data_IF_562836099058
#
_entry.id   IF_562836099058
#
_cell.length_a   1.000
_cell.length_b   1.000
_cell.length_c   1.000
_cell.angle_alpha   90.00
_cell.angle_beta   90.00
_cell.angle_gamma   90.00
#
_symmetry.space_group_name_H-M   'P 1'
#
loop_
_entity.id
_entity.type
_entity.pdbx_description
1 polymer ?
#
# COMPACT_ATOMS: atom_id res chain seq x y z
N UNK A 1 2.39 -17.93 -17.84
CA UNK A 1 1.46 -16.63 -18.22
C UNK A 1 2.02 -15.20 -17.67
N UNK A 2 2.86 -14.53 -18.42
CA UNK A 2 3.43 -13.27 -17.96
C UNK A 2 2.70 -12.55 -17.75
N UNK A 3 2.00 -12.01 -16.60
CA UNK A 3 0.79 -10.83 -15.77
C UNK A 3 1.41 -9.65 -16.68
N UNK A 4 0.72 -9.34 -17.42
CA UNK A 4 0.85 -7.97 -18.18
C UNK A 4 0.84 -6.50 -17.26
N UNK A 5 2.59 -6.24 -16.58
CA UNK A 5 2.66 -5.37 -16.20
C UNK A 5 2.66 -3.99 -17.06
N UNK A 6 1.72 -4.33 -18.03
CA UNK A 6 1.43 -3.24 -19.08
C UNK A 6 0.75 -2.18 -18.09
N UNK A 7 0.09 -2.56 -17.00
CA UNK A 7 -0.76 -0.91 -16.45
C UNK A 7 -0.06 -0.35 -15.76
N UNK A 8 1.24 -1.15 -15.19
CA UNK A 8 2.52 -0.63 -14.95
C UNK A 8 3.58 0.32 -15.77
N UNK A 9 3.47 -0.38 -17.13
CA UNK A 9 4.02 0.32 -18.15
C UNK A 9 4.04 1.90 -18.31
N UNK A 10 2.75 2.69 -17.48
CA UNK A 10 2.28 4.14 -17.62
C UNK A 10 3.15 4.54 -15.88
N UNK A 11 3.54 3.67 -14.70
CA UNK A 11 4.64 4.22 -13.77
C UNK A 11 5.78 4.36 -13.75
N UNK A 12 6.24 5.74 -13.87
CA UNK A 12 7.53 6.16 -13.91
C UNK A 12 8.66 4.93 -13.16
N UNK A 13 9.60 5.03 -13.01
CA UNK A 13 10.70 4.55 -12.50
C UNK A 13 10.99 4.49 -11.29
N UNK A 14 10.68 5.96 -10.51
CA UNK A 14 10.96 6.72 -9.55
C UNK A 14 9.45 6.31 -8.67
N UNK A 15 8.28 6.69 -9.28
CA UNK A 15 7.01 6.10 -8.76
C UNK A 15 6.91 4.69 -7.82
N UNK A 16 7.10 3.44 -9.17
CA UNK A 16 7.40 2.12 -8.85
C UNK A 16 8.36 1.82 -7.90
N UNK A 17 9.73 2.43 -7.38
CA UNK A 17 10.65 2.34 -6.02
C UNK A 17 9.77 2.62 -5.33
N UNK A 18 9.17 3.98 -5.09
CA UNK A 18 8.59 4.63 -3.92
C UNK A 18 7.37 3.48 -3.23
N UNK A 19 6.85 2.99 -4.42
CA UNK A 19 5.57 2.17 -4.12
C UNK A 19 6.45 0.68 -3.63
N UNK A 20 7.52 0.28 -3.59
CA UNK A 20 8.13 -0.88 -3.27
C UNK A 20 8.66 -0.92 -2.17
N UNK A 21 9.11 0.48 -1.85
CA UNK A 21 10.10 1.06 -0.85
C UNK A 21 9.07 1.07 0.73
N UNK A 22 6.97 1.24 0.45
CA UNK A 22 6.28 1.27 1.12
C UNK A 22 5.92 0.03 1.58
N UNK A 23 5.67 -0.82 0.29
CA UNK A 23 5.40 -2.30 0.87
C UNK A 23 6.23 -2.51 1.55
N UNK A 24 7.66 -2.88 1.26
CA UNK A 24 8.79 -3.05 2.19
C UNK A 24 8.57 -2.32 3.94
N UNK A 25 8.55 -0.98 4.08
CA UNK A 25 8.25 -0.44 5.38
C UNK A 25 6.77 -1.15 6.05
N UNK A 26 5.96 -1.14 5.03
CA UNK A 26 4.85 -1.53 5.82
C UNK A 26 4.57 -2.86 6.17
N UNK A 27 5.75 -3.59 5.24
CA UNK A 27 5.32 -5.53 5.65
C UNK A 27 6.95 -5.34 6.67
N UNK A 28 7.75 -4.43 6.66
CA UNK A 28 8.78 -4.71 8.29
C UNK A 28 7.42 -3.93 9.37
N UNK A 29 6.62 -3.55 9.26
CA UNK A 29 5.80 -2.76 10.66
C UNK A 29 6.64 -1.39 10.84
N UNK A 30 7.09 -0.81 10.28
CA UNK A 30 8.14 0.48 10.09
C UNK A 30 7.08 1.86 9.62
N UNK A 31 5.91 2.22 10.72
CA UNK A 31 5.29 3.17 10.36
C UNK A 31 5.72 4.78 9.84
N UNK A 32 6.76 4.93 10.46
CA UNK A 32 8.02 6.18 10.06
C UNK A 32 8.38 5.78 8.93
N UNK A 33 8.57 4.73 8.68
CA UNK A 33 9.67 4.86 6.74
C UNK A 33 8.14 4.67 6.47
N UNK A 34 7.18 4.19 6.23
CA UNK A 34 5.83 3.66 5.37
C UNK A 34 5.40 5.43 5.62
N UNK A 35 5.26 6.30 6.47
CA UNK A 35 4.80 7.82 5.89
C UNK A 35 6.07 8.24 4.82
N UNK A 36 7.48 8.00 5.16
CA UNK A 36 8.18 8.82 4.23
C UNK A 36 8.18 8.38 2.73
N UNK A 37 7.56 7.17 2.69
CA UNK A 37 7.21 6.54 1.23
C UNK A 37 6.18 6.84 0.58
N UNK A 38 5.23 7.01 1.30
CA UNK A 38 3.85 7.77 1.18
C UNK A 38 4.14 9.41 0.63
N UNK A 39 4.63 10.27 1.66
CA UNK A 39 5.26 11.30 1.05
C UNK A 39 5.98 11.17 -0.56
N UNK A 40 6.56 9.85 -0.58
CA UNK A 40 7.25 10.33 -2.19
C UNK A 40 5.87 9.99 -3.05
N UNK A 41 4.85 9.68 -2.90
CA UNK A 41 4.20 9.10 -4.10
C UNK A 41 2.88 9.72 -3.62
N UNK A 42 2.46 10.63 -2.84
CA UNK A 42 1.51 11.62 -3.36
C UNK A 42 2.09 12.93 -2.34
N UNK A 43 0.60 13.49 -2.41
CA UNK A 43 0.83 15.67 -1.86
C UNK A 43 0.25 15.19 -0.58
N UNK A 44 1.17 15.63 0.29
CA UNK A 44 0.10 15.72 1.68
C UNK A 44 -0.14 17.50 1.57
N UNK A 45 -1.27 17.28 2.11
CA UNK A 45 -2.08 18.68 2.78
C UNK A 45 -1.01 19.27 3.73
N UNK A 46 -0.91 20.55 3.83
CA UNK A 46 0.32 20.89 4.61
C UNK A 46 -0.09 21.05 6.05
N UNK A 47 -1.70 20.44 6.51
CA UNK A 47 -2.11 20.62 7.62
C UNK A 47 -1.72 19.08 8.48
N UNK A 48 -1.63 17.81 7.61
CA UNK A 48 -1.34 16.66 8.36
C UNK A 48 -0.53 16.63 9.16
N UNK A 49 -1.09 16.21 10.33
CA UNK A 49 0.14 15.57 11.31
C UNK A 49 0.60 14.86 11.68
N UNK A 50 2.24 14.69 11.52
CA UNK A 50 3.12 13.55 11.01
C UNK A 50 2.82 12.50 12.31
N UNK A 51 2.89 13.05 13.11
CA UNK A 51 2.43 12.31 14.65
C UNK A 51 1.60 11.50 14.51
N UNK A 52 0.09 11.76 14.29
CA UNK A 52 -0.72 11.40 14.42
C UNK A 52 -0.99 10.34 13.59
N UNK A 53 -0.65 10.69 12.12
CA UNK A 53 -0.28 9.69 10.99
C UNK A 53 0.50 8.59 11.62
N UNK A 54 1.51 8.72 12.02
CA UNK A 54 2.61 7.75 12.51
C UNK A 54 2.29 6.70 13.41
N UNK A 55 1.00 7.38 14.61
CA UNK A 55 0.00 6.36 15.12
C UNK A 55 -0.83 5.58 14.69
N UNK A 56 -1.88 6.51 13.44
CA UNK A 56 -2.53 6.04 12.90
C UNK A 56 -1.72 4.59 11.51
N UNK A 57 -0.77 4.48 11.23
CA UNK A 57 -0.16 3.83 10.28
C UNK A 57 0.44 2.41 11.44
N UNK A 58 1.04 2.74 12.54
CA UNK A 58 1.23 1.72 13.64
C UNK A 58 0.25 0.87 14.10
N UNK A 59 -1.22 1.33 14.44
CA UNK A 59 -2.35 0.32 14.67
C UNK A 59 -2.92 -0.37 13.22
N UNK A 60 -2.54 0.92 12.33
CA UNK A 60 -3.29 -0.18 10.97
C UNK A 60 -1.97 -1.28 10.61
N UNK A 61 -0.72 -1.02 10.66
CA UNK A 61 -0.04 -2.25 10.34
C UNK A 61 0.10 -3.27 11.81
N UNK A 62 -0.25 -2.69 12.79
CA UNK A 62 -0.04 -4.17 13.95
C UNK A 62 -1.42 -4.59 14.03
N UNK A 63 -2.35 -4.32 13.49
CA UNK A 63 -3.75 -5.06 12.75
C UNK A 63 -3.55 -6.12 11.26
N UNK A 64 -3.03 -5.26 10.43
CA UNK A 64 -3.25 -6.30 9.70
C UNK A 64 -1.81 -7.01 9.26
N UNK A 65 -0.44 -7.05 9.69
CA UNK A 65 0.30 -7.70 9.94
C UNK A 65 0.29 -9.09 10.86
N UNK A 66 -0.75 -9.05 11.66
CA UNK A 66 -1.21 -10.29 12.59
C UNK A 66 -2.34 -11.13 11.97
N UNK A 67 -2.48 -10.63 11.48
CA UNK A 67 -3.90 -11.38 10.68
C UNK A 67 -3.51 -11.94 9.04
N UNK A 68 -2.62 -13.24 9.40
CA UNK A 68 -2.11 -13.60 8.17
C UNK A 68 -1.52 -13.53 7.11
N UNK A 69 -0.30 -12.89 7.11
CA UNK A 69 0.82 -13.22 6.50
C UNK A 69 1.16 -12.33 5.25
N UNK A 70 0.73 -10.95 5.14
CA UNK A 70 0.79 -10.28 3.81
C UNK A 70 0.33 -9.05 3.56
N UNK A 71 0.98 -8.37 3.53
CA UNK A 71 0.10 -7.25 2.23
C UNK A 71 -0.84 -7.64 1.44
N UNK A 72 -2.51 -7.63 1.41
CA UNK A 72 -3.60 -7.84 0.68
C UNK A 72 -3.55 -7.17 -0.45
N UNK A 73 -4.98 -7.21 -1.46
CA UNK A 73 -5.14 -5.80 -2.53
C UNK A 73 -6.38 -4.84 -1.01
N UNK A 74 -7.23 -5.89 -0.43
CA UNK A 74 -8.11 -5.83 1.01
C UNK A 74 -7.20 -4.33 1.87
N UNK A 75 -5.69 -5.15 2.48
CA UNK A 75 -5.21 -4.31 3.38
C UNK A 75 -4.52 -3.08 2.55
N UNK A 76 -4.51 -2.75 1.47
CA UNK A 76 -4.35 -1.69 0.26
C UNK A 76 -5.41 -0.90 0.50
N UNK A 77 -6.47 -1.44 0.36
CA UNK A 77 -7.64 -0.21 0.00
C UNK A 77 -8.04 -0.20 1.57
N UNK A 78 -7.72 -0.65 2.76
CA UNK A 78 -7.75 -0.43 3.90
C UNK A 78 -7.28 0.61 4.44
N UNK A 79 -5.86 0.84 3.73
CA UNK A 79 -4.83 1.54 4.11
C UNK A 79 -5.20 2.87 3.28
N UNK A 80 -5.62 3.13 2.18
CA UNK A 80 -6.39 4.08 0.63
C UNK A 80 -7.42 5.06 2.26
N UNK A 81 -8.33 4.41 2.65
CA UNK A 81 -9.36 4.56 3.32
C UNK A 81 -9.08 5.42 4.55
N UNK A 82 -8.00 4.57 5.00
CA UNK A 82 -7.53 5.42 6.38
C UNK A 82 -6.64 6.60 6.38
N UNK A 83 -5.95 6.75 5.59
CA UNK A 83 -4.93 7.83 4.69
C UNK A 83 -6.15 8.77 4.10
N UNK A 84 -6.95 8.74 3.63
CA UNK A 84 -8.16 9.58 3.40
C UNK A 84 -9.09 10.56 4.61
N UNK A 85 -8.25 9.78 5.36
CA UNK A 85 -9.38 10.45 6.53
C UNK A 85 -8.36 11.61 7.03
N UNK A 86 -6.88 11.84 6.86
CA UNK A 86 -5.92 12.45 7.05
C UNK A 86 -5.99 13.53 5.81
N UNK A 87 -7.13 13.35 4.69
CA UNK A 87 -6.47 14.19 3.80
C UNK A 87 -5.71 14.18 2.61
N UNK A 88 -5.33 12.66 2.61
CA UNK A 88 -3.90 12.37 1.84
C UNK A 88 -4.51 11.57 1.02
N UNK A 89 -4.67 12.09 -0.45
CA UNK A 89 -4.93 11.47 -1.18
C UNK A 89 -4.01 11.18 -2.42
N UNK A 90 -4.17 9.55 -2.72
CA UNK A 90 -3.17 8.35 -3.39
C UNK A 90 -3.16 9.06 -4.72
N UNK A 91 -2.26 8.53 -5.56
CA UNK A 91 -2.77 8.88 -7.26
C UNK A 91 -3.52 7.86 -8.03
N UNK A 92 -4.29 8.27 -8.67
CA UNK A 92 -5.36 7.42 -9.48
C UNK A 92 -4.68 6.01 -9.92
N UNK A 93 -3.35 6.34 -10.26
CA UNK A 93 -2.76 5.04 -10.87
C UNK A 93 -2.43 3.53 -9.48
N UNK A 94 -2.62 4.41 -7.93
CA UNK A 94 -2.45 3.17 -7.00
C UNK A 94 -3.37 2.72 -6.57
N UNK A 95 -4.84 3.12 -7.32
CA UNK A 95 -5.70 2.04 -7.87
C UNK A 95 -5.91 1.23 -8.19
N UNK A 96 -5.07 1.37 -9.66
CA UNK A 96 -4.74 0.61 -10.99
C UNK A 96 -3.89 -0.73 -9.91
N UNK A 97 -2.69 -0.59 -9.34
CA UNK A 97 -1.73 -1.14 -8.59
C UNK A 97 -2.81 -1.90 -7.85
N UNK A 98 -3.78 -1.52 -7.20
CA UNK A 98 -4.79 -2.62 -6.28
C UNK A 98 -5.43 -3.45 -7.00
N UNK A 99 -5.86 -2.86 -8.13
CA UNK A 99 -6.70 -4.14 -8.97
C UNK A 99 -5.46 -4.83 -9.40
N UNK A 100 -4.78 -4.46 -9.78
CA UNK A 100 -4.08 -5.73 -10.40
C UNK A 100 -3.23 -6.81 -9.18
N UNK A 101 -3.49 -6.45 -8.14
CA UNK A 101 -2.81 -7.40 -6.60
C UNK A 101 -4.24 -8.28 -6.72
N UNK A 102 -5.63 -7.51 -7.11
CA UNK A 102 -6.86 -8.72 -6.66
C UNK A 102 -6.86 -10.33 -7.22
N UNK A 103 -6.11 -10.50 -8.57
CA UNK A 103 -6.06 -11.25 -9.61
C UNK A 103 -5.46 -12.30 -8.55
N UNK A 104 -3.65 -11.30 -8.49
CA UNK A 104 -2.63 -12.36 -8.10
C UNK A 104 -2.87 -13.05 -6.55
N UNK A 105 -3.57 -12.70 -5.87
CA UNK A 105 -4.43 -13.02 -4.69
C UNK A 105 -5.33 -14.38 -4.49
N UNK A 106 -6.01 -13.90 -5.80
CA UNK A 106 -7.44 -15.02 -6.06
C UNK A 106 -6.39 -16.29 -7.00
N UNK A 107 -5.03 -16.03 -7.74
CA UNK A 107 -4.63 -17.08 -8.02
C UNK A 107 -3.91 -18.21 -6.88
N UNK A 108 -3.27 -17.53 -6.17
CA UNK A 108 -2.71 -17.91 -4.80
C UNK A 108 -3.34 -18.49 -4.07
N UNK A 109 -4.84 -18.22 -3.78
CA UNK A 109 -5.77 -18.83 -2.29
C UNK A 109 -6.18 -19.79 -3.58
N UNK A 110 -6.51 -19.96 -4.78
CA UNK A 110 -6.91 -20.96 -5.66
C UNK A 110 -5.63 -22.68 -6.01
N UNK A 111 -4.35 -21.67 -5.75
CA UNK A 111 -3.47 -22.60 -5.71
C UNK A 111 -3.04 -23.37 -4.16
N UNK A 112 -3.28 -22.38 -3.13
CA UNK A 112 -2.90 -23.18 -2.03
C UNK A 112 -4.42 -22.63 -1.04
N UNK A 113 -4.99 -23.37 -0.82
CA UNK A 113 -6.75 -22.67 -0.12
C UNK A 113 -6.04 -21.92 1.37
N UNK A 114 -4.99 -22.72 1.68
CA UNK A 114 -4.13 -22.59 3.69
C UNK A 114 -3.64 -22.02 3.99
N UNK A 115 -3.39 -20.34 2.94
CA UNK A 115 -2.37 -19.20 2.87
C UNK A 115 -3.17 -18.37 4.12
#
# INVERSE_FOLDING_TARGET
MLIDLGAIGRIGPQQRGAVLDMLVAAASGESSACRQTLERVTVFDARVDGRELDAALDGFLARNMRADGGISATTLEDLTVRIGEFGIHLPRWFGVLIRTLVPLEGTLVGLQPDF
#
